data_IF_012662480702
#
_entry.id   IF_012662480702
#
_cell.length_a   1.000
_cell.length_b   1.000
_cell.length_c   1.000
_cell.angle_alpha   90.00
_cell.angle_beta   90.00
_cell.angle_gamma   90.00
#
_symmetry.space_group_name_H-M   'P 1'
#
loop_
_entity.id
_entity.type
_entity.pdbx_description
1 polymer ?
#
# COMPACT_ATOMS: atom_id res chain seq x y z
N UNK A 1 -23.11 8.18 5.10
CA UNK A 1 -22.76 7.32 6.38
C UNK A 1 -22.46 5.99 5.42
N UNK A 2 -21.72 5.42 5.06
CA UNK A 2 -20.71 4.73 4.81
C UNK A 2 -19.44 4.23 4.90
N UNK A 3 -18.64 4.16 6.52
CA UNK A 3 -17.38 3.56 6.83
C UNK A 3 -17.12 2.04 6.67
N UNK A 4 -16.81 2.43 5.74
CA UNK A 4 -16.56 1.07 4.99
C UNK A 4 -14.89 0.54 5.43
N UNK A 5 -14.84 0.31 7.10
CA UNK A 5 -13.12 0.14 7.72
C UNK A 5 -13.40 -1.38 7.19
N UNK A 6 -12.26 -1.83 5.97
CA UNK A 6 -11.50 -3.08 5.64
C UNK A 6 -10.11 -2.68 6.46
N UNK A 7 -9.99 -3.35 7.17
CA UNK A 7 -8.77 -3.00 8.35
C UNK A 7 -7.58 -2.73 7.42
N UNK A 8 -7.30 -1.96 7.25
CA UNK A 8 -5.66 -1.95 6.97
C UNK A 8 -4.53 -2.21 7.57
N UNK A 9 -3.61 -3.28 6.84
CA UNK A 9 -2.78 -3.73 7.54
C UNK A 9 -1.47 -3.24 6.98
N UNK A 10 -0.44 -2.95 7.41
CA UNK A 10 0.61 -2.52 6.94
C UNK A 10 1.78 -3.68 6.46
N UNK A 11 2.10 -4.03 5.75
CA UNK A 11 3.19 -5.20 5.48
C UNK A 11 4.48 -4.88 5.51
N UNK A 12 5.51 -5.71 5.04
CA UNK A 12 6.50 -5.59 4.44
C UNK A 12 6.72 -6.92 3.25
N UNK A 13 7.49 -7.06 2.67
CA UNK A 13 8.77 -7.87 1.42
C UNK A 13 10.04 -7.68 1.87
N UNK A 14 10.69 -8.61 2.04
CA UNK A 14 12.46 -8.31 1.74
C UNK A 14 13.13 -8.74 0.61
N UNK A 15 13.96 -8.07 -0.20
CA UNK A 15 14.89 -9.30 -0.89
C UNK A 15 15.69 -9.09 -0.26
N UNK A 16 16.52 -10.56 -0.07
CA UNK A 16 17.60 -10.88 0.64
C UNK A 16 19.40 -10.15 0.19
N UNK A 17 19.27 -9.11 1.03
CA UNK A 17 21.09 -8.56 0.46
C UNK A 17 20.73 -7.03 -0.02
N UNK A 18 18.99 -6.86 -0.31
CA UNK A 18 19.01 -5.28 -1.01
C UNK A 18 18.54 -4.79 -0.39
N UNK A 19 16.67 -4.54 -0.33
CA UNK A 19 15.87 -3.81 0.08
C UNK A 19 14.46 -4.23 0.30
N UNK A 20 14.16 -3.66 1.69
CA UNK A 20 12.67 -4.09 2.54
C UNK A 20 11.82 -3.02 1.75
N UNK A 21 10.99 -3.53 1.15
CA UNK A 21 9.47 -2.69 0.90
C UNK A 21 8.21 -3.00 1.80
N UNK A 22 7.94 -1.36 2.27
CA UNK A 22 6.76 -1.33 2.86
C UNK A 22 5.29 -1.13 1.82
N UNK A 23 4.23 -1.53 2.46
CA UNK A 23 3.08 -1.53 2.08
C UNK A 23 2.26 -1.32 2.98
N UNK A 24 0.71 -0.69 2.15
CA UNK A 24 -0.48 -1.11 3.11
C UNK A 24 -1.18 -2.03 2.47
N UNK A 25 -2.11 -2.15 2.81
CA UNK A 25 -3.05 -3.32 2.23
C UNK A 25 -4.57 -3.30 2.80
N UNK A 26 -5.53 -2.64 1.63
CA UNK A 26 -6.85 -3.07 2.20
C UNK A 26 -7.77 -3.94 1.33
N UNK A 27 -8.88 -4.19 1.67
CA UNK A 27 -9.82 -4.78 1.26
C UNK A 27 -9.51 -6.54 0.90
N UNK A 28 -10.86 -7.23 0.37
CA UNK A 28 -10.66 -8.86 0.10
C UNK A 28 -9.13 -9.20 -0.20
N UNK A 29 -8.89 -10.36 0.77
CA UNK A 29 -7.55 -10.99 -0.10
C UNK A 29 -7.54 -11.83 -1.34
N UNK A 30 -8.82 -11.98 -2.08
CA UNK A 30 -8.97 -12.32 -3.49
C UNK A 30 -9.98 -11.63 -4.32
N UNK A 31 -9.82 -10.29 -3.66
CA UNK A 31 -10.13 -9.57 -4.44
C UNK A 31 -9.41 -9.02 -6.36
N UNK A 32 -9.66 -9.05 -6.80
CA UNK A 32 -8.95 -7.63 -8.18
C UNK A 32 -8.25 -6.66 -7.38
N UNK A 33 -6.67 -6.79 -7.81
CA UNK A 33 -5.49 -6.51 -6.87
C UNK A 33 -5.58 -5.21 -8.23
N UNK A 34 -5.41 -4.01 -7.24
CA UNK A 34 -5.05 -2.57 -7.56
C UNK A 34 -3.71 -2.00 -6.94
N UNK A 35 -2.44 -1.64 -7.15
CA UNK A 35 -1.44 -1.02 -7.01
C UNK A 35 -1.34 0.12 -6.95
N UNK A 36 -1.16 0.59 -6.17
CA UNK A 36 -0.89 2.34 -6.34
C UNK A 36 0.63 2.47 -6.05
N UNK A 37 1.01 3.13 -6.93
CA UNK A 37 2.33 3.71 -6.87
C UNK A 37 3.00 4.86 -7.02
N UNK A 38 3.17 5.65 -6.31
CA UNK A 38 3.51 6.94 -5.99
C UNK A 38 4.70 7.62 -6.63
N UNK A 39 4.47 8.75 -7.05
CA UNK A 39 5.54 9.80 -7.53
C UNK A 39 6.69 9.90 -6.87
N UNK A 40 7.89 10.78 -7.63
CA UNK A 40 8.94 11.09 -6.97
C UNK A 40 8.99 11.74 -5.50
N UNK A 41 9.72 11.36 -4.41
CA UNK A 41 9.55 12.20 -2.96
C UNK A 41 8.41 12.53 -1.80
N UNK A 42 7.52 11.49 -2.99
CA UNK A 42 6.19 10.56 -1.49
C UNK A 42 6.72 9.26 -0.91
N UNK A 43 5.44 9.32 -0.68
CA UNK A 43 5.47 7.76 -0.10
C UNK A 43 4.34 7.41 -0.51
N UNK A 44 3.31 6.26 0.49
CA UNK A 44 2.48 5.20 0.52
C UNK A 44 1.37 6.08 0.82
N UNK A 45 1.20 6.75 1.63
CA UNK A 45 0.64 7.91 2.17
C UNK A 45 -0.15 9.03 1.68
N UNK A 46 0.45 9.17 0.48
CA UNK A 46 -0.54 10.00 -0.53
C UNK A 46 -2.00 9.58 -1.28
N UNK A 47 -1.57 8.04 -0.62
CA UNK A 47 -2.73 7.39 -1.30
C UNK A 47 -4.22 7.21 -0.18
N UNK A 48 -4.15 7.57 0.70
CA UNK A 48 -4.81 7.06 2.01
C UNK A 48 -6.30 7.50 1.59
N UNK A 49 -6.19 9.15 0.99
CA UNK A 49 -7.59 9.72 0.78
C UNK A 49 -8.11 8.75 -0.43
N UNK A 50 -7.57 8.40 -1.92
CA UNK A 50 -7.61 7.63 -2.91
C UNK A 50 -8.31 6.31 -2.40
N UNK A 51 -7.62 5.75 -1.78
CA UNK A 51 -7.74 4.07 -1.21
C UNK A 51 -9.35 4.20 -0.50
N UNK A 52 -9.88 5.71 0.32
CA UNK A 52 -11.04 5.73 0.57
C UNK A 52 -12.28 5.43 -0.42
N UNK A 53 -11.89 5.71 -1.30
CA UNK A 53 -13.10 6.32 -3.22
C UNK A 53 -13.03 5.25 -3.69
N UNK A 54 -12.43 3.81 -3.24
CA UNK A 54 -11.90 2.78 -4.23
C UNK A 54 -13.37 1.97 -3.96
N UNK A 55 -14.32 1.49 -5.08
CA UNK A 55 -14.82 0.09 -4.74
C UNK A 55 -14.14 -1.03 -3.70
N UNK A 56 -15.16 -0.98 -2.24
CA UNK A 56 -14.91 -2.05 -1.33
C UNK A 56 -14.52 -4.10 -2.05
N UNK A 57 -14.73 -4.10 -3.36
CA UNK A 57 -14.18 -5.26 -3.75
C UNK A 57 -12.64 -5.22 -4.36
N UNK A 58 -11.99 -4.51 -4.62
CA UNK A 58 -10.82 -4.25 -4.59
C UNK A 58 -9.62 -5.22 -3.74
N UNK A 59 -8.45 -5.44 -3.74
CA UNK A 59 -8.16 -5.62 -3.15
C UNK A 59 -6.56 -4.54 -3.30
N UNK A 60 -6.07 -3.67 -2.42
CA UNK A 60 -5.48 -2.46 -2.74
C UNK A 60 -4.16 -2.13 -2.23
N UNK A 61 -2.95 -2.06 -2.65
CA UNK A 61 -1.93 -1.87 -1.84
C UNK A 61 -0.99 -0.90 -2.56
N UNK A 62 -0.93 -0.27 -1.28
CA UNK A 62 -0.08 1.22 -1.28
C UNK A 62 1.20 1.19 -0.87
N UNK A 63 2.12 1.42 -2.04
CA UNK A 63 3.87 0.58 -1.65
C UNK A 63 4.29 1.97 -1.68
N UNK A 64 5.56 1.56 -0.48
CA UNK A 64 6.68 3.18 -0.35
C UNK A 64 7.85 2.21 -1.42
N UNK A 65 7.85 3.02 -2.94
CA UNK A 65 9.39 2.44 -3.46
C UNK A 65 10.43 2.42 -2.27
N UNK A 66 12.05 1.78 -3.09
CA UNK A 66 12.85 1.81 -2.60
C UNK A 66 13.80 3.39 -1.70
N UNK A 67 14.09 3.49 -0.26
CA UNK A 67 14.38 4.34 -0.12
C UNK A 67 13.14 5.99 -0.14
N UNK A 68 12.00 4.96 0.03
CA UNK A 68 11.03 6.24 0.39
C UNK A 68 10.11 5.71 1.50
N UNK A 69 8.96 6.74 2.39
CA UNK A 69 8.51 5.86 3.25
C UNK A 69 9.23 5.36 4.17
N UNK A 70 8.74 4.18 4.41
CA UNK A 70 8.93 2.94 5.38
C UNK A 70 10.33 2.34 4.99
N UNK A 71 10.24 2.04 3.44
CA UNK A 71 11.17 1.30 2.86
C UNK A 71 12.74 1.49 2.96
N UNK A 72 13.09 0.31 3.35
CA UNK A 72 15.25 0.55 3.66
C UNK A 72 16.04 -0.61 2.93
N UNK A 73 16.81 0.22 2.23
CA UNK A 73 18.14 -1.27 1.99
C UNK A 73 19.37 -0.78 2.67
N UNK A 74 19.73 -2.27 3.13
CA UNK A 74 20.31 -2.98 3.86
C UNK A 74 22.17 -2.71 3.29
#
# INVERSE_FOLDING_TARGET
MTTGNGTETSLEVRRSGHTTIRYTATGPVDGPTVVLVHGWGCDRGDFDAVTEHLPEHYRVLAVDLAEHGESRST
#
